data_IF_955079344393
#
_entry.id   IF_955079344393
#
_cell.length_a   1.000
_cell.length_b   1.000
_cell.length_c   1.000
_cell.angle_alpha   90.00
_cell.angle_beta   90.00
_cell.angle_gamma   90.00
#
_symmetry.space_group_name_H-M   'P 1'
#
loop_
_entity.id
_entity.type
_entity.pdbx_description
1 polymer ?
#
# COMPACT_ATOMS: atom_id res chain seq x y z
N UNK A 1 6.37 39.65 4.48
CA UNK A 1 6.04 40.16 5.29
C UNK A 1 6.99 41.30 6.01
N UNK A 2 6.20 42.88 5.50
CA UNK A 2 7.52 43.65 5.98
C UNK A 2 7.19 44.44 6.85
N UNK A 3 8.61 43.97 8.27
CA UNK A 3 8.22 44.84 9.17
C UNK A 3 7.46 43.95 10.75
N UNK A 4 8.16 44.05 11.75
CA UNK A 4 8.29 43.51 12.88
C UNK A 4 6.33 43.68 13.28
N UNK A 5 5.85 44.17 13.50
CA UNK A 5 4.76 44.72 13.65
C UNK A 5 3.49 44.01 13.00
N UNK A 6 3.85 43.98 11.34
CA UNK A 6 2.93 43.08 10.76
C UNK A 6 2.76 41.27 10.76
N UNK A 7 4.28 40.96 11.02
CA UNK A 7 4.90 39.81 11.70
C UNK A 7 3.82 39.45 12.93
N UNK A 8 4.13 40.19 14.31
CA UNK A 8 3.78 40.08 15.19
C UNK A 8 1.80 40.00 15.21
N UNK A 9 1.19 40.84 14.48
CA UNK A 9 -0.27 41.05 13.80
C UNK A 9 -0.52 39.16 13.00
N UNK A 10 0.56 39.04 12.72
CA UNK A 10 0.49 37.56 11.77
C UNK A 10 0.21 36.48 12.91
N UNK A 11 1.25 36.74 13.99
CA UNK A 11 1.18 35.96 14.69
C UNK A 11 -0.07 35.73 15.78
N UNK A 12 -0.41 37.40 16.05
CA UNK A 12 -2.07 37.41 16.91
C UNK A 12 -2.96 36.48 16.04
N UNK A 13 -2.88 36.70 15.29
CA UNK A 13 -4.17 35.77 14.06
C UNK A 13 -4.04 34.55 13.95
N UNK A 14 -3.00 34.50 13.73
CA UNK A 14 -2.49 32.60 13.97
C UNK A 14 -3.20 32.24 15.30
N UNK A 15 -2.60 32.59 16.45
CA UNK A 15 -3.07 32.69 17.59
C UNK A 15 -4.58 32.19 18.19
N UNK A 16 -5.26 33.28 17.64
CA UNK A 16 -7.06 33.79 17.33
C UNK A 16 -7.51 32.57 16.90
N UNK A 17 -7.37 32.31 15.62
CA UNK A 17 -7.64 31.34 14.58
C UNK A 17 -7.21 30.01 14.97
N UNK A 18 -6.64 29.73 15.98
CA UNK A 18 -5.91 28.10 15.94
C UNK A 18 -6.44 27.95 17.81
N UNK A 19 -7.38 28.29 18.68
CA UNK A 19 -8.14 27.11 18.99
C UNK A 19 -7.63 25.34 18.77
N UNK A 20 -7.29 24.95 17.70
CA UNK A 20 -6.89 24.21 17.42
C UNK A 20 -5.14 23.35 16.98
N UNK A 21 -4.41 24.64 17.05
CA UNK A 21 -2.87 24.42 16.83
C UNK A 21 -2.76 23.97 18.66
N UNK A 22 -3.58 22.64 19.03
CA UNK A 22 -2.47 22.36 19.87
C UNK A 22 -1.22 21.73 20.01
N UNK A 23 -0.80 22.25 20.50
CA UNK A 23 1.09 22.42 20.06
C UNK A 23 1.12 20.68 20.44
N UNK A 24 1.34 20.42 19.37
CA UNK A 24 1.79 18.88 18.85
C UNK A 24 3.03 18.66 19.98
N UNK A 25 3.09 18.24 21.26
CA UNK A 25 3.89 17.74 21.85
C UNK A 25 4.70 17.08 21.03
N UNK A 26 5.99 17.68 20.85
CA UNK A 26 7.42 16.77 20.29
C UNK A 26 7.24 15.62 21.43
N UNK A 27 6.60 14.39 21.15
CA UNK A 27 6.88 13.49 21.58
C UNK A 27 8.03 12.24 21.88
N UNK A 28 9.02 12.58 22.64
CA UNK A 28 10.10 12.17 22.45
C UNK A 28 10.28 11.09 22.15
N UNK A 29 11.43 10.41 21.16
CA UNK A 29 11.10 9.04 20.89
C UNK A 29 11.38 8.03 22.02
N UNK A 30 11.71 7.90 23.07
CA UNK A 30 11.50 7.56 24.94
C UNK A 30 10.26 7.20 25.56
N UNK A 31 9.57 8.34 24.94
CA UNK A 31 8.21 8.21 25.70
C UNK A 31 7.25 6.94 25.64
N UNK A 32 6.53 6.66 26.61
CA UNK A 32 5.99 5.10 26.83
C UNK A 32 4.52 5.61 25.90
N UNK A 33 4.33 5.72 24.87
CA UNK A 33 3.05 6.19 23.92
C UNK A 33 2.73 5.16 22.97
N UNK A 34 1.50 5.07 22.51
CA UNK A 34 1.05 4.42 21.68
C UNK A 34 1.05 5.63 20.66
N UNK A 35 1.64 5.47 19.41
CA UNK A 35 2.03 6.07 18.08
C UNK A 35 1.26 5.55 16.75
N UNK A 36 0.35 6.24 16.33
CA UNK A 36 -0.53 5.93 14.80
C UNK A 36 -0.13 6.82 13.68
N UNK A 37 0.45 6.36 13.01
CA UNK A 37 1.16 6.97 11.94
C UNK A 37 1.00 6.18 10.83
N UNK A 38 1.64 6.40 9.54
CA UNK A 38 1.24 6.08 8.20
C UNK A 38 2.49 5.45 8.14
N UNK A 39 2.51 4.15 7.52
CA UNK A 39 3.85 3.21 6.93
C UNK A 39 4.81 4.41 6.43
N UNK A 40 4.70 5.48 5.46
CA UNK A 40 5.59 6.38 5.17
C UNK A 40 6.41 6.89 6.36
N UNK A 41 5.31 7.59 7.34
CA UNK A 41 6.08 8.21 8.55
C UNK A 41 6.73 6.93 9.25
N UNK A 42 6.55 6.26 9.23
CA UNK A 42 7.57 5.14 10.13
C UNK A 42 9.18 4.87 9.29
N UNK A 43 9.19 5.56 8.33
CA UNK A 43 10.50 4.85 7.85
C UNK A 43 12.00 5.61 8.25
N UNK A 44 12.57 4.62 8.74
CA UNK A 44 14.21 4.89 9.49
C UNK A 44 14.00 4.90 11.19
N UNK A 45 12.25 4.40 11.47
CA UNK A 45 12.02 4.09 12.95
C UNK A 45 12.19 2.84 13.07
N UNK A 46 12.29 2.71 14.38
CA UNK A 46 12.15 1.41 14.60
C UNK A 46 10.99 1.19 15.96
N UNK A 47 10.48 -0.10 16.45
CA UNK A 47 9.58 0.02 17.53
C UNK A 47 9.19 -1.68 18.02
N UNK A 48 9.28 -1.47 19.52
CA UNK A 48 9.47 -2.97 19.91
C UNK A 48 8.26 -3.49 19.34
N UNK A 49 6.85 -3.28 19.50
CA UNK A 49 5.68 -3.93 19.05
C UNK A 49 5.11 -2.87 17.73
N UNK A 50 4.78 -3.80 16.50
CA UNK A 50 4.05 -3.09 15.38
C UNK A 50 2.42 -3.68 15.27
N UNK A 51 1.59 -2.61 15.52
CA UNK A 51 0.43 -3.22 14.85
C UNK A 51 0.12 -2.84 13.21
N UNK A 52 0.22 -3.28 12.38
CA UNK A 52 0.25 -2.85 11.18
C UNK A 52 -1.73 -3.09 10.67
N UNK A 53 -2.31 -2.50 10.60
CA UNK A 53 -3.88 -2.18 10.42
C UNK A 53 -4.44 -2.06 9.19
N UNK A 54 -5.28 -2.63 8.81
CA UNK A 54 -5.93 -2.43 7.33
C UNK A 54 -5.47 -2.92 6.29
N UNK A 55 -4.62 -3.99 6.21
CA UNK A 55 -3.95 -4.84 5.14
C UNK A 55 -4.94 -5.11 4.25
N UNK A 56 -6.43 -5.33 4.18
CA UNK A 56 -7.59 -5.24 3.18
C UNK A 56 -7.78 -4.63 2.79
N UNK A 57 -7.17 -2.90 2.62
CA UNK A 57 -7.43 -2.11 1.70
C UNK A 57 -6.97 -2.13 0.80
N UNK A 58 -7.65 -2.02 -0.60
CA UNK A 58 -7.31 -1.82 -1.66
C UNK A 58 -6.37 -0.71 -2.43
N UNK A 59 -5.48 -1.49 -3.20
CA UNK A 59 -4.30 -0.03 -3.43
C UNK A 59 -5.18 0.88 -4.42
N UNK A 60 -4.55 2.12 -4.28
CA UNK A 60 -5.37 3.03 -4.98
C UNK A 60 -4.78 3.07 -6.77
N UNK A 61 -5.22 2.53 -7.79
CA UNK A 61 -5.23 2.66 -9.02
C UNK A 61 -6.09 3.78 -9.66
N UNK A 62 -6.13 5.05 -8.95
CA UNK A 62 -7.38 6.34 -9.72
C UNK A 62 -6.26 6.68 -11.12
N UNK A 63 -5.01 6.78 -10.37
CA UNK A 63 -4.17 7.27 -11.64
C UNK A 63 -3.95 6.66 -12.89
N UNK A 64 -4.43 5.66 -12.68
CA UNK A 64 -4.62 4.64 -14.18
C UNK A 64 -5.66 5.05 -15.13
N UNK A 65 -6.74 5.63 -14.66
CA UNK A 65 -8.01 6.06 -15.01
C UNK A 65 -7.74 7.47 -16.12
N UNK A 66 -6.90 8.28 -15.80
CA UNK A 66 -6.96 9.57 -16.08
C UNK A 66 -6.58 9.63 -17.60
N UNK A 67 -7.15 10.51 -18.08
CA UNK A 67 -7.90 10.53 -19.80
C UNK A 67 -6.37 10.95 -20.46
N UNK A 68 -5.25 11.06 -19.98
CA UNK A 68 -3.97 11.36 -20.53
C UNK A 68 -2.73 10.59 -19.49
N UNK A 69 -2.48 9.52 -19.82
CA UNK A 69 -0.92 9.15 -19.03
C UNK A 69 0.13 9.64 -19.62
N UNK A 70 1.06 9.85 -18.89
CA UNK A 70 2.56 10.54 -18.79
C UNK A 70 3.54 9.43 -18.30
N UNK A 71 4.55 9.32 -18.76
CA UNK A 71 5.81 8.20 -18.77
C UNK A 71 7.00 9.08 -18.89
N UNK A 72 8.11 9.01 -18.43
CA UNK A 72 9.33 9.74 -18.39
C UNK A 72 9.93 8.94 -19.71
N UNK A 73 9.81 7.67 -19.89
CA UNK A 73 10.65 6.88 -20.89
C UNK A 73 9.54 6.46 -22.64
N UNK A 74 8.05 6.39 -21.89
CA UNK A 74 7.29 5.94 -23.05
C UNK A 74 6.65 7.52 -23.35
N UNK A 75 6.64 8.40 -22.96
CA UNK A 75 5.72 9.86 -23.24
C UNK A 75 4.74 9.95 -23.47
N UNK A 76 4.20 10.21 -24.16
CA UNK A 76 2.22 10.74 -23.45
C UNK A 76 1.23 9.69 -24.76
N UNK A 77 0.16 9.19 -23.67
CA UNK A 77 -0.88 8.20 -23.83
C UNK A 77 -2.03 8.89 -23.56
N UNK A 78 -2.46 9.53 -24.83
CA UNK A 78 -3.73 10.14 -24.66
C UNK A 78 -4.87 8.97 -24.84
N UNK A 79 -6.11 9.60 -24.18
CA UNK A 79 -7.23 8.64 -24.69
C UNK A 79 -7.87 9.64 -25.94
N UNK A 80 -8.35 8.64 -27.16
CA UNK A 80 -9.21 9.19 -28.31
C UNK A 80 -10.36 10.00 -27.75
N UNK A 81 -10.97 11.01 -27.93
CA UNK A 81 -12.47 11.25 -27.85
C UNK A 81 -12.51 12.18 -29.33
N UNK A 82 -13.84 11.90 -29.89
CA UNK A 82 -14.15 12.31 -30.76
C UNK A 82 -15.71 13.07 -30.14
N UNK A 83 -15.68 14.35 -29.73
CA UNK A 83 -17.78 14.76 -29.66
C UNK A 83 -18.05 14.73 -30.68
N UNK A 84 -17.92 14.72 -32.09
CA UNK A 84 -18.91 14.81 -32.87
C UNK A 84 -19.86 13.57 -32.76
N UNK A 85 -19.14 12.52 -32.31
CA UNK A 85 -19.56 11.01 -32.75
C UNK A 85 -19.93 10.37 -31.64
N UNK A 86 -19.55 11.04 -30.31
CA UNK A 86 -19.59 10.83 -29.10
C UNK A 86 -18.80 9.56 -28.44
N UNK A 87 -17.63 9.35 -29.58
CA UNK A 87 -16.83 7.76 -29.50
C UNK A 87 -15.77 8.23 -28.46
N UNK A 88 -14.98 7.29 -27.29
CA UNK A 88 -14.28 7.46 -26.72
C UNK A 88 -13.51 6.05 -26.91
N UNK A 89 -12.32 5.78 -26.85
CA UNK A 89 -11.33 4.79 -26.45
C UNK A 89 -9.76 5.10 -26.38
N UNK A 90 -9.04 4.28 -25.15
CA UNK A 90 -8.25 3.82 -25.19
C UNK A 90 -7.20 3.64 -26.19
N UNK A 91 -6.52 5.01 -26.26
CA UNK A 91 -4.96 4.34 -27.64
C UNK A 91 -4.25 2.95 -27.45
N UNK A 92 -3.61 2.93 -28.22
CA UNK A 92 -2.58 1.84 -27.75
C UNK A 92 -1.46 2.66 -27.05
N UNK A 93 -0.82 3.65 -27.02
CA UNK A 93 0.18 4.26 -26.13
C UNK A 93 -0.57 4.46 -24.81
N UNK A 94 -1.60 4.58 -24.79
CA UNK A 94 -2.80 4.59 -23.42
C UNK A 94 -2.23 3.04 -22.17
N UNK A 95 -3.10 2.64 -23.10
CA UNK A 95 -3.15 1.00 -22.63
C UNK A 95 -1.59 0.94 -22.26
N UNK A 96 -0.31 0.73 -22.95
CA UNK A 96 0.71 0.22 -23.05
C UNK A 96 1.22 1.04 -21.63
N UNK A 97 1.29 2.42 -21.30
CA UNK A 97 1.66 3.06 -20.36
C UNK A 97 0.42 2.96 -19.15
N UNK A 98 -0.59 2.73 -19.07
CA UNK A 98 -1.41 1.68 -17.98
C UNK A 98 -0.92 0.60 -17.16
N UNK A 99 -0.44 -0.49 -18.45
CA UNK A 99 0.66 -1.67 -17.59
C UNK A 99 1.47 -1.69 -17.27
N UNK A 100 2.39 -0.32 -17.76
CA UNK A 100 3.83 -0.09 -16.46
C UNK A 100 3.71 0.55 -15.79
N UNK A 101 2.59 1.61 -15.66
CA UNK A 101 2.34 2.36 -14.33
C UNK A 101 1.79 1.24 -13.38
N UNK A 102 1.01 0.10 -13.69
CA UNK A 102 0.45 -0.51 -12.85
C UNK A 102 1.73 -1.60 -12.39
N UNK A 103 2.21 -1.76 -12.92
CA UNK A 103 3.38 -2.57 -12.48
C UNK A 103 4.65 -1.80 -11.60
N UNK A 104 4.50 -0.73 -11.80
CA UNK A 104 5.13 0.61 -10.60
C UNK A 104 4.54 0.71 -9.85
N UNK A 105 3.44 0.73 -9.95
CA UNK A 105 2.69 0.76 -8.22
C UNK A 105 2.55 -0.12 -7.80
N UNK A 106 2.51 -1.21 -8.23
CA UNK A 106 2.29 -2.78 -7.55
C UNK A 106 3.95 -2.50 -6.23
N UNK A 107 5.07 -2.76 -7.17
CA UNK A 107 6.36 -2.43 -7.28
C UNK A 107 6.77 -1.63 -5.90
N UNK A 108 5.84 -0.28 -5.68
CA UNK A 108 5.71 0.43 -4.65
C UNK A 108 5.08 0.22 -3.06
N UNK A 109 4.11 -0.71 -3.81
CA UNK A 109 3.63 -1.18 -2.59
C UNK A 109 3.92 -1.97 -2.15
N UNK A 110 4.92 -3.24 -2.97
CA UNK A 110 5.62 -4.24 -1.80
C UNK A 110 6.49 -3.41 -1.41
N UNK A 111 7.43 -1.97 -1.63
CA UNK A 111 8.23 -1.73 -0.81
C UNK A 111 7.90 -0.99 0.34
N UNK A 112 6.10 -0.62 0.17
CA UNK A 112 5.94 0.24 1.13
C UNK A 112 5.60 -1.22 2.69
N UNK A 113 4.69 -2.20 2.16
CA UNK A 113 4.72 -3.49 2.52
C UNK A 113 6.24 -4.02 3.44
N UNK A 114 7.25 -3.74 2.74
CA UNK A 114 8.67 -4.26 3.05
C UNK A 114 8.74 -2.97 4.47
N UNK A 115 8.53 -1.93 4.27
CA UNK A 115 9.17 -1.25 5.20
C UNK A 115 8.19 -1.43 6.57
N UNK A 116 6.69 -1.77 6.23
CA UNK A 116 5.94 -2.02 7.62
C UNK A 116 6.65 -3.36 8.41
N UNK A 117 7.14 -4.14 7.40
CA UNK A 117 7.74 -5.15 8.11
C UNK A 117 8.61 -5.46 8.61
N UNK A 118 9.63 -4.71 8.35
CA UNK A 118 10.77 -4.05 8.85
C UNK A 118 10.96 -3.21 10.08
N UNK A 119 9.58 -2.81 10.63
CA UNK A 119 9.78 -1.65 11.69
C UNK A 119 10.27 -2.43 13.24
N UNK A 120 9.32 -3.84 13.23
CA UNK A 120 9.18 -4.13 14.50
C UNK A 120 10.72 -4.57 14.95
N UNK A 121 10.73 -4.47 16.40
CA UNK A 121 12.20 -5.52 17.01
C UNK A 121 11.80 -6.67 17.49
N UNK A 122 10.61 -6.78 18.07
CA UNK A 122 10.09 -7.80 19.06
C UNK A 122 8.77 -8.38 18.34
N UNK A 123 8.08 -7.84 17.62
CA UNK A 123 6.49 -8.32 17.62
C UNK A 123 6.14 -7.72 16.55
N UNK A 124 5.67 -8.33 15.61
CA UNK A 124 4.37 -7.99 14.55
C UNK A 124 3.03 -8.92 14.58
N UNK A 125 2.04 -7.21 14.53
CA UNK A 125 0.62 -7.91 15.06
C UNK A 125 -0.21 -7.24 13.30
N UNK A 126 -0.74 -8.36 12.52
CA UNK A 126 -0.86 -7.95 11.63
C UNK A 126 -2.77 -8.05 11.82
N UNK A 127 -3.25 -7.01 11.30
CA UNK A 127 -5.26 -6.71 11.56
C UNK A 127 -5.37 -6.50 9.95
N UNK A 128 -6.30 -7.70 9.94
CA UNK A 128 -6.77 -7.60 8.54
C UNK A 128 -8.47 -7.89 8.45
N UNK A 129 -9.60 -7.25 7.64
CA UNK A 129 -10.89 -8.02 7.28
C UNK A 129 -11.00 -8.64 6.06
N UNK A 130 -11.72 -9.58 5.63
CA UNK A 130 -11.96 -9.94 4.38
C UNK A 130 -13.30 -10.65 4.54
N UNK A 131 -14.27 -10.51 3.73
CA UNK A 131 -15.43 -10.91 3.74
C UNK A 131 -15.31 -12.14 2.88
N UNK A 132 -15.69 -13.67 3.28
CA UNK A 132 -15.91 -15.39 2.59
C UNK A 132 -13.91 -15.26 2.58
N UNK A 133 -13.45 -15.32 3.69
CA UNK A 133 -11.91 -15.59 3.95
C UNK A 133 -12.00 -17.05 3.55
N UNK A 134 -12.26 -18.40 3.87
CA UNK A 134 -12.24 -19.76 3.69
C UNK A 134 -12.31 -19.65 2.29
N UNK A 135 -12.96 -18.67 1.68
CA UNK A 135 -12.99 -18.98 -0.38
C UNK A 135 -11.97 -18.54 -0.78
N UNK A 136 -11.97 -17.44 -0.34
CA UNK A 136 -11.04 -16.23 -0.77
C UNK A 136 -9.44 -16.93 -0.67
N UNK A 137 -8.77 -17.66 0.65
CA UNK A 137 -7.92 -18.91 0.88
C UNK A 137 -7.83 -19.92 0.13
N UNK A 138 -9.05 -20.33 -0.32
CA UNK A 138 -8.64 -21.52 -1.37
C UNK A 138 -8.73 -21.18 -2.75
N UNK A 139 -9.31 -20.09 -2.96
CA UNK A 139 -9.13 -19.23 -4.59
C UNK A 139 -7.69 -19.65 -4.96
N UNK A 140 -7.06 -18.66 -3.79
CA UNK A 140 -5.41 -18.60 -3.76
C UNK A 140 -4.51 -19.72 -3.67
N UNK A 141 -4.82 -20.79 -3.25
CA UNK A 141 -4.20 -21.84 -3.14
C UNK A 141 -3.95 -22.66 -4.35
N UNK A 142 -5.12 -22.60 -5.15
CA UNK A 142 -5.56 -23.12 -6.26
C UNK A 142 -4.89 -22.64 -7.37
N UNK A 143 -4.73 -21.06 -7.19
CA UNK A 143 -3.87 -20.18 -7.84
C UNK A 143 -2.42 -20.06 -8.00
N UNK A 144 -2.13 -21.13 -6.74
CA UNK A 144 -0.42 -21.08 -6.50
C UNK A 144 -0.07 -22.29 -7.44
N UNK A 145 -1.24 -23.60 -7.24
CA UNK A 145 -0.77 -24.64 -7.95
C UNK A 145 -1.30 -24.51 -9.67
N UNK A 146 -1.63 -23.21 -10.52
CA UNK A 146 -1.80 -23.24 -11.45
C UNK A 146 -0.70 -21.95 -11.94
N UNK A 147 -0.23 -21.63 -11.27
CA UNK A 147 1.23 -20.86 -11.53
C UNK A 147 2.31 -20.93 -10.61
N UNK A 148 3.09 -22.21 -10.40
CA UNK A 148 3.90 -22.60 -9.56
C UNK A 148 4.96 -21.40 -9.91
N UNK A 149 5.33 -21.33 -8.28
CA UNK A 149 6.87 -20.64 -7.61
C UNK A 149 7.96 -21.18 -8.22
N UNK A 150 8.87 -20.53 -8.45
CA UNK A 150 9.80 -21.12 -8.80
C UNK A 150 10.98 -20.49 -7.69
N UNK A 151 11.65 -21.24 -6.90
CA UNK A 151 12.38 -21.10 -6.14
C UNK A 151 11.89 -20.23 -4.58
N UNK A 152 10.85 -20.69 -4.00
CA UNK A 152 9.70 -20.16 -3.28
C UNK A 152 9.52 -18.41 -3.58
N UNK A 153 9.59 -18.17 -5.08
CA UNK A 153 9.08 -16.82 -5.18
C UNK A 153 7.74 -16.78 -5.43
N UNK A 154 6.74 -16.05 -5.11
CA UNK A 154 5.50 -15.99 -5.60
C UNK A 154 5.16 -15.28 -7.38
N UNK A 155 4.56 -15.84 -7.99
CA UNK A 155 4.79 -15.32 -9.33
C UNK A 155 4.46 -14.23 -9.96
N UNK A 156 4.95 -13.55 -10.07
CA UNK A 156 4.62 -12.23 -10.28
C UNK A 156 3.65 -11.48 -11.33
N UNK A 157 2.76 -12.42 -11.86
CA UNK A 157 1.28 -12.02 -12.17
C UNK A 157 0.10 -12.38 -11.10
N UNK A 158 0.09 -13.31 -10.09
CA UNK A 158 -0.20 -13.21 -9.08
C UNK A 158 -0.21 -12.33 -7.84
N UNK A 159 0.88 -11.45 -7.89
CA UNK A 159 1.04 -10.30 -7.17
C UNK A 159 0.38 -9.05 -7.84
N UNK A 160 0.22 -8.95 -9.38
CA UNK A 160 -0.13 -8.32 -9.94
C UNK A 160 -1.76 -7.88 -9.73
N UNK A 161 -2.29 -9.42 -10.04
CA UNK A 161 -3.82 -9.69 -9.55
C UNK A 161 -4.60 -9.60 -8.26
N UNK A 162 -3.40 -9.52 -7.08
CA UNK A 162 -4.37 -9.20 -6.02
C UNK A 162 -3.90 -7.55 -5.73
N UNK A 163 -5.02 -7.06 -5.20
CA UNK A 163 -4.51 -5.85 -4.83
C UNK A 163 -4.44 -5.34 -3.48
N UNK A 164 -4.55 -6.18 -2.41
CA UNK A 164 -4.19 -6.09 -1.08
C UNK A 164 -3.30 -6.54 -0.58
N UNK A 165 -2.76 -5.82 0.72
CA UNK A 165 -1.79 -6.26 1.53
C UNK A 165 -2.16 -7.78 2.22
N UNK A 166 -3.09 -7.75 2.69
CA UNK A 166 -4.07 -9.44 2.61
C UNK A 166 -3.57 -10.16 2.12
N UNK A 167 -3.87 -9.96 0.93
CA UNK A 167 -3.96 -10.89 -0.29
C UNK A 167 -2.64 -11.42 -0.78
N UNK A 168 -1.44 -10.70 -0.64
CA UNK A 168 -0.19 -11.04 -0.78
C UNK A 168 0.52 -11.89 0.63
N UNK A 169 -0.44 -11.43 1.61
CA UNK A 169 0.15 -12.38 3.08
C UNK A 169 -0.40 -13.60 3.15
N UNK A 170 -1.67 -13.70 2.63
CA UNK A 170 -2.43 -15.09 2.31
C UNK A 170 -1.83 -15.93 1.22
N UNK A 171 -1.08 -14.93 0.37
CA UNK A 171 -0.62 -16.24 -0.75
C UNK A 171 0.63 -16.46 -0.29
N UNK A 172 1.35 -15.81 0.66
CA UNK A 172 2.83 -16.14 1.55
C UNK A 172 2.60 -17.53 2.18
N UNK A 173 1.25 -17.45 3.16
CA UNK A 173 1.17 -17.83 4.09
C UNK A 173 0.29 -19.46 3.55
N UNK A 174 0.02 -19.27 2.37
CA UNK A 174 -0.71 -20.43 1.42
C UNK A 174 0.75 -21.44 0.82
N UNK A 175 1.96 -20.42 0.36
CA UNK A 175 2.83 -21.11 0.33
C UNK A 175 3.47 -21.42 0.83
N UNK A 176 3.81 -21.85 2.07
CA UNK A 176 4.68 -21.89 3.48
C UNK A 176 3.83 -23.21 4.01
N UNK A 177 2.31 -23.32 3.67
CA UNK A 177 1.73 -24.31 3.93
C UNK A 177 1.64 -25.59 3.08
N UNK A 178 1.89 -25.29 1.99
CA UNK A 178 2.09 -26.11 0.62
C UNK A 178 3.81 -26.73 1.10
N UNK A 179 4.67 -26.18 0.91
CA UNK A 179 5.89 -26.49 1.12
C UNK A 179 6.68 -27.02 2.67
N UNK A 180 5.43 -26.85 3.46
CA UNK A 180 5.78 -27.33 5.13
C UNK A 180 4.55 -28.13 5.04
N UNK A 181 4.05 -29.18 4.93
CA UNK A 181 2.75 -29.66 5.39
C UNK A 181 3.12 -29.86 6.91
N UNK A 182 2.61 -29.19 8.08
CA UNK A 182 2.41 -28.97 8.92
C UNK A 182 2.95 -31.01 9.78
N UNK A 183 3.31 -31.59 10.39
CA UNK A 183 3.58 -32.76 10.95
C UNK A 183 2.24 -32.57 12.08
N UNK A 184 1.01 -33.22 11.30
CA UNK A 184 0.48 -33.32 13.13
C UNK A 184 0.83 -34.36 13.66
N UNK A 185 1.85 -34.33 14.51
CA UNK A 185 1.88 -35.11 15.48
C UNK A 185 0.55 -35.31 16.17
N UNK A 186 0.54 -36.55 16.56
CA UNK A 186 -1.09 -36.91 16.93
C UNK A 186 -0.94 -36.87 18.47
N UNK A 187 -1.79 -35.92 19.25
CA UNK A 187 -2.06 -35.88 20.19
C UNK A 187 -2.04 -37.35 21.05
N UNK A 188 -0.82 -38.07 21.75
CA UNK A 188 -1.51 -39.45 22.40
C UNK A 188 -1.97 -38.58 23.72
#
# INVERSE_FOLDING_TARGET
>A
FKGLFNFINFIDKIKFNSEDLTSAKIIGENEDVVRIMSIHKSKGLEFPVVILAGVGKQFNMQDLNEKILLDQDLGLGPQYIDSERHIEFKTLAKKALAIKAKREAVSEEMRVLYVALTRPKEKLIIVGRQKDANKKITEKQKALEVYPSDDSKINAYLLQKYKTYLDWLELILSLIHISEPTRRTPIS
#
